data_IF_480867171310
#
_entry.id   IF_480867171310
#
_cell.length_a   1.000
_cell.length_b   1.000
_cell.length_c   1.000
_cell.angle_alpha   90.00
_cell.angle_beta   90.00
_cell.angle_gamma   90.00
#
_symmetry.space_group_name_H-M   'P 1'
#
loop_
_entity.id
_entity.type
_entity.pdbx_description
1 polymer ?
#
# COMPACT_ATOMS: atom_id res chain seq x y z
N UNK A 1 -1.46 37.37 -34.92
CA UNK A 1 -0.51 37.74 -33.40
C UNK A 1 -1.34 35.95 -32.67
N UNK A 2 -0.07 35.48 -32.27
CA UNK A 2 -0.63 33.91 -31.95
C UNK A 2 -0.84 34.20 -30.67
N UNK A 3 -1.51 34.45 -29.97
CA UNK A 3 -1.57 34.11 -28.51
C UNK A 3 -1.43 32.89 -27.77
N UNK A 4 0.20 33.10 -27.50
CA UNK A 4 0.83 32.14 -26.50
C UNK A 4 0.07 32.18 -25.12
N UNK A 5 -0.91 30.87 -24.82
CA UNK A 5 -1.43 31.51 -23.28
C UNK A 5 -0.41 30.27 -22.37
N UNK A 6 0.65 31.66 -21.43
CA UNK A 6 1.23 30.75 -20.54
C UNK A 6 0.40 29.84 -19.60
N UNK A 7 0.71 29.19 -19.98
CA UNK A 7 0.06 27.86 -18.79
C UNK A 7 0.53 27.60 -18.06
N UNK A 8 0.70 28.35 -16.81
CA UNK A 8 0.80 28.07 -15.23
C UNK A 8 1.81 26.69 -15.21
N UNK A 9 2.85 26.70 -14.99
CA UNK A 9 3.61 24.96 -14.59
C UNK A 9 2.57 24.07 -13.74
N UNK A 10 1.86 24.58 -12.79
CA UNK A 10 1.15 23.96 -12.01
C UNK A 10 -0.16 23.74 -12.71
N UNK A 11 -0.98 24.19 -13.60
CA UNK A 11 -1.79 24.03 -14.90
C UNK A 11 -1.43 22.90 -15.97
N UNK A 12 0.18 23.05 -16.19
CA UNK A 12 0.43 22.07 -17.42
C UNK A 12 0.28 20.41 -16.46
N UNK A 13 0.87 20.79 -15.09
CA UNK A 13 0.91 19.09 -14.49
C UNK A 13 -0.45 18.32 -14.40
N UNK A 14 -1.59 19.57 -13.96
CA UNK A 14 -2.66 18.99 -14.12
C UNK A 14 -3.41 18.30 -15.06
N UNK A 15 -3.26 19.55 -16.01
CA UNK A 15 -3.55 18.51 -17.63
C UNK A 15 -2.55 17.70 -18.30
N UNK A 16 -1.75 17.55 -17.94
CA UNK A 16 -0.98 15.66 -18.33
C UNK A 16 -1.58 14.81 -17.60
N UNK A 17 -1.90 15.13 -16.23
CA UNK A 17 -2.62 14.19 -15.41
C UNK A 17 -3.53 13.77 -15.79
N UNK A 18 -4.78 15.03 -16.27
CA UNK A 18 -6.06 14.27 -17.10
C UNK A 18 -5.28 13.61 -18.29
N UNK A 19 -4.56 14.51 -19.04
CA UNK A 19 -4.60 13.66 -20.45
C UNK A 19 -4.02 12.52 -20.26
N UNK A 20 -3.48 11.94 -18.97
CA UNK A 20 -2.70 10.52 -18.61
C UNK A 20 -4.07 9.75 -18.43
N UNK A 21 -4.71 10.25 -17.57
CA UNK A 21 -5.80 9.47 -17.02
C UNK A 21 -6.94 9.58 -18.29
N UNK A 22 -7.35 10.19 -19.07
CA UNK A 22 -8.32 10.11 -20.29
C UNK A 22 -7.78 9.38 -20.89
N UNK A 23 -6.27 9.45 -21.63
CA UNK A 23 -5.65 8.43 -22.62
C UNK A 23 -5.65 7.00 -22.41
N UNK A 24 -5.35 6.50 -20.78
CA UNK A 24 -5.91 5.56 -20.30
C UNK A 24 -7.26 4.79 -20.33
N UNK A 25 -7.86 5.71 -20.30
CA UNK A 25 -9.52 5.15 -20.37
C UNK A 25 -9.85 4.98 -21.90
N UNK A 26 -9.24 5.33 -23.14
CA UNK A 26 -9.78 5.49 -23.74
C UNK A 26 -8.72 4.10 -25.02
N UNK A 27 -7.63 3.90 -24.09
CA UNK A 27 -6.80 2.98 -24.68
C UNK A 27 -7.35 1.67 -24.10
N UNK A 28 -8.29 1.83 -23.06
CA UNK A 28 -8.67 0.53 -22.48
C UNK A 28 -9.70 -0.18 -22.82
N UNK A 29 -10.49 0.83 -24.09
CA UNK A 29 -11.47 0.53 -24.90
C UNK A 29 -11.28 -0.52 -25.92
N UNK A 30 -10.08 -0.42 -26.98
CA UNK A 30 -9.14 -1.20 -27.76
C UNK A 30 -8.30 -1.88 -27.45
N UNK A 31 -8.11 -2.49 -26.10
CA UNK A 31 -7.93 -3.33 -25.49
C UNK A 31 -9.02 -4.55 -25.27
N UNK A 32 -9.65 -4.20 -24.84
CA UNK A 32 -11.23 -4.78 -24.24
C UNK A 32 -11.33 -6.56 -25.47
N UNK A 33 -10.82 -6.20 -26.46
CA UNK A 33 -10.60 -7.81 -27.55
C UNK A 33 -9.48 -8.11 -27.40
N UNK A 34 -8.23 -7.42 -27.39
CA UNK A 34 -6.79 -8.02 -27.58
C UNK A 34 -6.45 -9.21 -26.98
N UNK A 35 -5.86 -10.13 -27.83
CA UNK A 35 -5.23 -11.66 -26.96
C UNK A 35 -3.84 -10.49 -26.16
N UNK A 36 -4.11 -11.26 -25.11
CA UNK A 36 -3.18 -10.74 -23.86
C UNK A 36 -1.45 -11.52 -23.98
N UNK A 37 -0.78 -10.83 -23.64
CA UNK A 37 0.81 -11.28 -23.58
C UNK A 37 0.58 -11.78 -22.08
N UNK A 38 1.75 -13.03 -22.42
CA UNK A 38 2.19 -14.05 -20.50
C UNK A 38 2.98 -12.42 -19.92
N UNK A 39 2.27 -11.27 -19.31
CA UNK A 39 2.96 -10.48 -18.75
C UNK A 39 2.13 -10.47 -17.05
N UNK A 40 2.85 -10.18 -16.45
CA UNK A 40 1.97 -9.64 -14.92
C UNK A 40 2.46 -8.47 -14.60
N UNK A 41 1.74 -7.65 -14.63
CA UNK A 41 1.67 -5.93 -13.88
C UNK A 41 1.56 -5.99 -12.07
N UNK A 42 1.88 -5.74 -11.56
CA UNK A 42 2.36 -5.49 -10.94
C UNK A 42 2.02 -3.64 -10.09
N UNK A 43 1.17 -3.23 -8.99
CA UNK A 43 1.40 -1.78 -8.26
C UNK A 43 0.83 -1.73 -7.25
N UNK A 44 1.20 -1.07 -6.60
CA UNK A 44 0.76 -0.65 -5.07
C UNK A 44 -0.21 1.12 -5.31
N UNK A 45 -0.22 2.15 -4.18
CA UNK A 45 -0.61 3.36 -3.85
C UNK A 45 0.17 4.20 -5.65
N UNK A 46 -1.41 4.89 -6.28
CA UNK A 46 -1.30 5.08 -6.78
C UNK A 46 -0.21 5.11 -8.25
N UNK A 47 0.49 4.19 -8.49
CA UNK A 47 2.24 3.43 -8.88
C UNK A 47 2.79 4.58 -8.67
N UNK A 48 3.18 4.84 -7.74
CA UNK A 48 4.33 5.43 -6.84
C UNK A 48 4.95 5.00 -5.80
N UNK A 49 4.36 4.09 -5.02
CA UNK A 49 5.10 2.92 -3.97
C UNK A 49 5.25 1.40 -4.49
N UNK A 50 6.12 1.21 -3.64
CA UNK A 50 6.38 -0.42 -3.33
C UNK A 50 5.98 -0.80 -1.90
N UNK A 51 5.08 -1.27 -1.96
CA UNK A 51 4.56 -1.04 -0.36
C UNK A 51 3.20 -2.50 -0.76
N UNK A 52 3.12 -2.99 0.36
CA UNK A 52 1.73 -3.63 0.80
C UNK A 52 1.96 -5.14 0.97
N UNK A 53 0.70 -5.86 -0.01
CA UNK A 53 0.57 -6.95 -0.41
C UNK A 53 1.21 -7.22 -1.49
N UNK A 54 1.14 -6.67 -2.93
CA UNK A 54 1.61 -6.58 -4.00
C UNK A 54 3.37 -6.63 -3.87
N UNK A 55 3.72 -5.72 -3.57
CA UNK A 55 5.30 -6.01 -2.90
C UNK A 55 5.61 -7.38 -2.82
N UNK A 56 5.28 -7.65 -1.48
CA UNK A 56 5.56 -9.14 -0.86
C UNK A 56 5.32 -10.07 -2.56
N UNK A 57 4.59 -9.97 -2.45
CA UNK A 57 4.20 -10.69 -3.24
C UNK A 57 4.51 -10.99 -4.98
N UNK A 58 5.39 -9.85 -5.41
CA UNK A 58 6.25 -9.72 -6.32
C UNK A 58 7.44 -10.06 -5.85
N UNK A 59 8.28 -9.64 -4.41
CA UNK A 59 9.60 -10.10 -4.29
C UNK A 59 9.44 -11.97 -4.12
N UNK A 60 8.85 -12.37 -3.23
CA UNK A 60 8.60 -13.90 -3.25
C UNK A 60 8.05 -14.82 -4.09
N UNK A 61 7.60 -14.05 -5.21
CA UNK A 61 7.34 -15.02 -6.38
C UNK A 61 7.21 -14.77 -7.56
N UNK A 62 8.05 -13.68 -7.78
CA UNK A 62 9.01 -12.99 -9.31
C UNK A 62 9.28 -14.59 -9.82
N UNK A 63 10.14 -15.02 -9.55
CA UNK A 63 10.54 -16.07 -10.26
C UNK A 63 9.73 -17.27 -10.88
N UNK A 64 8.82 -17.55 -9.16
CA UNK A 64 8.06 -18.94 -9.65
C UNK A 64 6.63 -18.58 -11.00
N UNK A 65 6.67 -16.76 -11.47
CA UNK A 65 6.47 -16.39 -12.11
C UNK A 65 6.46 -16.48 -13.78
N UNK A 66 7.96 -16.43 -13.58
CA UNK A 66 9.43 -16.39 -14.30
C UNK A 66 9.56 -17.76 -15.18
N UNK A 67 9.45 -18.92 -14.18
CA UNK A 67 10.13 -20.06 -14.63
C UNK A 67 8.32 -20.60 -14.97
N UNK A 68 7.30 -20.12 -15.05
CA UNK A 68 6.31 -20.53 -15.72
C UNK A 68 6.06 -19.32 -17.23
N UNK A 69 7.14 -18.62 -17.72
CA UNK A 69 7.34 -18.09 -18.83
C UNK A 69 6.23 -16.70 -19.04
N UNK A 70 6.07 -15.78 -17.39
CA UNK A 70 5.51 -14.70 -17.61
C UNK A 70 6.79 -13.55 -17.33
N UNK A 71 6.69 -12.51 -18.49
CA UNK A 71 7.27 -11.42 -17.60
C UNK A 71 6.83 -11.03 -16.56
N UNK A 72 7.12 -10.61 -15.13
CA UNK A 72 6.79 -9.71 -14.56
C UNK A 72 7.65 -8.05 -14.36
N UNK A 73 6.31 -7.21 -14.02
CA UNK A 73 6.79 -5.98 -13.99
C UNK A 73 6.48 -5.35 -12.91
N UNK A 74 6.86 -4.12 -12.53
CA UNK A 74 6.02 -3.63 -11.32
C UNK A 74 6.18 -1.94 -11.70
N UNK A 75 5.06 -1.50 -11.94
CA UNK A 75 4.46 -0.08 -11.87
C UNK A 75 5.06 1.22 -10.81
N UNK A 76 5.93 1.78 -11.40
CA UNK A 76 6.79 2.83 -9.75
C UNK A 76 6.83 4.21 -11.05
N UNK A 77 5.92 5.05 -10.92
CA UNK A 77 6.05 6.44 -11.82
C UNK A 77 6.85 7.69 -11.10
N UNK A 78 7.29 7.24 -9.71
CA UNK A 78 8.86 8.24 -9.61
C UNK A 78 9.60 7.84 -9.85
N UNK A 79 10.55 8.50 -10.55
CA UNK A 79 11.97 8.33 -11.15
C UNK A 79 13.11 7.90 -9.75
N UNK A 80 13.26 8.51 -8.99
CA UNK A 80 14.14 8.26 -7.81
C UNK A 80 13.86 6.80 -7.23
N UNK A 81 12.81 6.58 -7.15
CA UNK A 81 12.35 5.63 -6.56
C UNK A 81 12.37 4.30 -7.65
N UNK A 82 12.00 4.73 -8.69
CA UNK A 82 12.39 3.59 -9.93
C UNK A 82 13.80 3.11 -9.90
N UNK A 83 14.59 3.97 -10.12
CA UNK A 83 15.77 3.59 -9.83
C UNK A 83 16.56 3.44 -9.34
N UNK A 84 16.36 3.81 -7.79
CA UNK A 84 16.38 2.87 -6.40
C UNK A 84 15.96 1.38 -6.44
N UNK A 85 14.81 1.13 -7.02
CA UNK A 85 14.14 -0.11 -6.78
C UNK A 85 14.65 -1.05 -7.80
N UNK A 86 14.92 -0.50 -8.84
CA UNK A 86 16.16 -1.32 -10.54
C UNK A 86 17.34 -1.83 -9.74
N UNK A 87 18.03 -1.03 -9.47
CA UNK A 87 19.14 -0.70 -8.09
C UNK A 87 19.37 -2.00 -7.59
N UNK A 88 18.39 -2.43 -6.60
CA UNK A 88 18.19 -3.23 -5.96
C UNK A 88 17.60 -4.44 -6.16
N UNK A 89 16.78 -4.37 -7.20
CA UNK A 89 16.22 -6.23 -7.43
C UNK A 89 15.99 -6.03 -9.08
N UNK A 90 17.11 -4.98 -9.48
CA UNK A 90 16.73 -5.63 -11.41
C UNK A 90 15.52 -4.98 -12.42
N UNK A 91 15.62 -5.02 -13.24
CA UNK A 91 15.10 -3.99 -14.23
C UNK A 91 13.76 -4.50 -14.51
N UNK A 92 12.72 -4.56 -13.64
CA UNK A 92 11.28 -4.90 -12.86
C UNK A 92 10.69 -3.87 -12.71
N UNK A 93 11.01 -2.69 -13.08
CA UNK A 93 10.24 -1.53 -12.49
C UNK A 93 10.23 -0.88 -13.94
N UNK A 94 9.05 -0.22 -14.12
CA UNK A 94 8.49 0.03 -15.40
C UNK A 94 7.94 1.59 -14.93
N UNK A 95 7.35 2.59 -15.61
CA UNK A 95 6.55 3.54 -16.03
C UNK A 95 5.22 3.37 -16.53
N UNK A 96 4.30 3.73 -15.70
CA UNK A 96 2.69 3.76 -16.42
C UNK A 96 2.57 5.25 -17.16
N UNK A 97 3.20 6.41 -17.69
CA UNK A 97 3.57 7.36 -17.90
C UNK A 97 3.99 7.18 -19.67
N UNK A 98 3.00 7.42 -20.88
CA UNK A 98 3.04 7.71 -21.98
C UNK A 98 2.73 6.79 -22.92
N UNK A 99 2.28 6.65 -23.93
CA UNK A 99 0.94 5.81 -24.48
C UNK A 99 1.79 4.79 -24.90
N UNK A 100 3.10 3.97 -25.50
CA UNK A 100 3.73 3.02 -25.35
C UNK A 100 3.58 2.27 -24.20
N UNK A 101 3.75 2.81 -22.31
CA UNK A 101 3.74 2.23 -21.81
C UNK A 101 2.66 1.45 -21.27
N UNK A 102 1.50 2.24 -21.94
CA UNK A 102 0.18 1.83 -21.41
C UNK A 102 -0.56 0.85 -22.19
N UNK A 103 0.11 1.25 -23.45
CA UNK A 103 -0.49 -0.35 -24.47
C UNK A 103 0.12 -1.55 -23.86
N UNK A 104 1.25 -1.32 -23.39
CA UNK A 104 2.19 -2.85 -23.13
C UNK A 104 1.60 -3.22 -21.53
N UNK A 105 0.86 -1.86 -20.66
CA UNK A 105 0.51 -2.65 -19.44
C UNK A 105 -0.70 -3.28 -19.98
N UNK A 106 -1.55 -2.70 -20.72
CA UNK A 106 -2.92 -3.12 -21.46
C UNK A 106 -3.07 -4.00 -22.49
N UNK A 107 -1.39 -4.97 -22.35
CA UNK A 107 -1.61 -5.88 -23.32
C UNK A 107 -1.13 -6.94 -22.24
N UNK A 108 -0.92 -6.79 -20.90
CA UNK A 108 -0.63 -7.99 -19.91
C UNK A 108 -1.84 -8.97 -19.66
N UNK A 109 -1.67 -9.91 -19.26
CA UNK A 109 -2.58 -11.05 -19.19
C UNK A 109 -3.30 -10.96 -17.32
N UNK A 110 -2.00 -10.69 -16.88
CA UNK A 110 -2.81 -10.61 -15.50
C UNK A 110 -2.00 -9.29 -14.96
N UNK A 111 -3.12 -8.44 -13.86
CA UNK A 111 -2.69 -7.94 -12.96
C UNK A 111 -2.95 -7.66 -11.11
N UNK A 112 -1.63 -7.30 -10.85
CA UNK A 112 -1.72 -7.35 -9.46
C UNK A 112 -1.74 -5.77 -8.77
N UNK A 113 -2.60 -5.78 -7.70
CA UNK A 113 -3.46 -4.68 -7.09
C UNK A 113 -2.92 -4.28 -5.89
N UNK A 114 -2.41 -3.79 -5.05
CA UNK A 114 -2.91 -3.56 -3.34
C UNK A 114 -3.67 -2.47 -2.82
N UNK A 115 -3.81 -1.38 -3.66
CA UNK A 115 -5.16 -0.70 -3.71
C UNK A 115 -5.62 -0.49 -4.89
N UNK A 116 -7.11 0.64 -4.96
CA UNK A 116 -8.27 0.49 -5.96
C UNK A 116 -7.74 1.11 -7.14
N UNK A 117 -6.44 1.51 -7.35
CA UNK A 117 -5.54 2.44 -8.63
C UNK A 117 -4.77 1.59 -9.44
N UNK A 118 -5.70 1.16 -10.58
CA UNK A 118 -5.40 0.02 -11.62
C UNK A 118 -3.84 0.98 -12.14
N UNK A 119 -2.81 -0.25 -12.58
CA UNK A 119 -1.81 0.02 -13.15
C UNK A 119 -2.30 1.98 -14.56
N UNK A 120 -3.21 1.23 -15.39
CA UNK A 120 -3.81 2.40 -16.34
C UNK A 120 -5.16 2.29 -16.03
N UNK A 121 -5.99 3.53 -15.68
CA UNK A 121 -7.41 3.95 -15.24
C UNK A 121 -8.33 3.61 -16.85
N UNK A 122 -9.28 2.61 -16.96
CA UNK A 122 -10.09 2.40 -17.79
C UNK A 122 -11.20 1.36 -17.46
N UNK A 123 -12.22 0.70 -18.11
CA UNK A 123 -13.37 0.02 -18.18
C UNK A 123 -13.00 -1.62 -18.69
N UNK A 124 -14.15 -2.66 -18.52
CA UNK A 124 -13.90 -4.24 -18.42
C UNK A 124 -12.40 -4.67 -18.11
N UNK A 125 -11.54 -4.07 -17.42
CA UNK A 125 -9.70 -4.44 -17.41
C UNK A 125 -9.90 -5.34 -16.76
N UNK A 126 -11.10 -7.01 -16.68
CA UNK A 126 -10.93 -7.94 -16.20
C UNK A 126 -11.16 -8.47 -17.19
N UNK A 127 -11.87 -8.11 -18.68
CA UNK A 127 -12.05 -9.17 -19.49
C UNK A 127 -10.79 -9.59 -20.69
N UNK A 128 -11.00 -10.70 -20.33
CA UNK A 128 -9.56 -11.93 -20.93
C UNK A 128 -8.39 -11.36 -20.24
N UNK A 129 -8.12 -11.03 -19.26
CA UNK A 129 -6.87 -10.12 -18.23
C UNK A 129 -7.62 -10.61 -16.66
N UNK A 130 -6.50 -11.23 -15.99
CA UNK A 130 -6.95 -11.38 -14.78
C UNK A 130 -6.76 -10.37 -13.88
N UNK A 131 -7.35 -9.79 -12.96
CA UNK A 131 -7.01 -8.74 -12.20
C UNK A 131 -7.21 -9.21 -10.73
N UNK A 132 -6.44 -9.11 -10.12
CA UNK A 132 -6.35 -9.42 -8.53
C UNK A 132 -6.53 -8.02 -7.63
N UNK A 133 -7.17 -7.98 -6.58
CA UNK A 133 -7.10 -6.61 -5.60
C UNK A 133 -6.68 -7.73 -4.62
N UNK A 134 -5.40 -6.89 -3.75
CA UNK A 134 -4.46 -7.91 -2.51
C UNK A 134 -5.50 -7.34 -1.20
N UNK A 135 -5.73 -5.90 -1.80
CA UNK A 135 -6.01 -4.69 -0.91
C UNK A 135 -4.59 -4.63 0.41
N UNK A 136 -4.49 -3.83 1.38
CA UNK A 136 -3.46 -3.68 2.10
C UNK A 136 -3.56 -3.63 3.59
N UNK A 137 -4.51 -4.40 4.01
CA UNK A 137 -4.96 -4.64 5.60
C UNK A 137 -5.86 -5.05 6.21
N UNK A 138 -6.76 -5.75 7.18
CA UNK A 138 -7.56 -6.42 7.67
C UNK A 138 -9.03 -5.01 7.97
N UNK A 139 -9.35 -5.32 7.58
CA UNK A 139 -10.68 -3.76 7.62
C UNK A 139 -11.63 -3.72 8.82
N UNK A 140 -11.02 -2.93 10.07
CA UNK A 140 -11.29 -2.83 10.96
C UNK A 140 -12.52 -1.56 11.40
N UNK A 141 -12.81 -0.46 9.88
CA UNK A 141 -13.24 0.63 9.99
C UNK A 141 -14.11 0.03 8.68
N UNK A 142 -15.07 1.06 8.57
CA UNK A 142 -16.18 0.60 7.71
C UNK A 142 -15.23 1.46 6.38
N UNK A 143 -15.20 0.67 4.82
CA UNK A 143 -14.66 0.58 3.81
C UNK A 143 -15.63 0.87 2.64
N UNK A 144 -14.81 1.21 1.58
CA UNK A 144 -15.94 1.43 0.55
C UNK A 144 -17.07 1.87 0.49
N UNK A 145 -17.99 0.86 0.02
CA UNK A 145 -19.27 1.40 0.13
C UNK A 145 -19.99 1.04 1.31
N UNK A 146 -19.34 0.37 2.03
CA UNK A 146 -19.66 0.36 3.47
C UNK A 146 -19.67 1.53 4.58
N UNK A 147 -18.62 2.55 3.89
CA UNK A 147 -18.46 4.00 4.64
C UNK A 147 -19.88 4.46 4.27
N UNK A 148 -21.17 5.25 5.34
CA UNK A 148 -21.64 6.13 5.13
C UNK A 148 -22.01 7.16 4.48
N UNK A 149 -20.19 7.91 4.65
CA UNK A 149 -20.27 9.04 4.05
C UNK A 149 -19.77 9.48 2.20
N UNK A 150 -19.71 7.86 1.94
CA UNK A 150 -19.72 7.19 1.01
C UNK A 150 -20.26 8.40 -0.88
N UNK A 151 -19.71 9.24 -1.27
CA UNK A 151 -20.53 10.00 -2.24
C UNK A 151 -20.68 9.78 -3.16
N UNK A 152 -21.87 9.75 -3.91
CA UNK A 152 -22.35 9.28 -5.26
C UNK A 152 -21.47 8.76 -6.40
N UNK A 153 -20.13 9.84 -6.09
CA UNK A 153 -19.01 9.47 -7.69
C UNK A 153 -18.14 8.07 -6.97
N UNK A 154 -18.21 8.06 -5.78
CA UNK A 154 -17.43 7.16 -5.08
C UNK A 154 -18.17 5.49 -5.36
N UNK A 155 -19.29 5.46 -5.02
CA UNK A 155 -20.31 4.49 -5.19
C UNK A 155 -20.02 4.19 -7.02
N UNK A 156 -20.04 5.08 -8.02
CA UNK A 156 -19.98 5.20 -9.37
C UNK A 156 -18.67 4.42 -9.85
N UNK A 157 -17.56 4.78 -8.74
CA UNK A 157 -16.17 4.06 -9.08
C UNK A 157 -16.16 2.83 -8.67
N UNK A 158 -16.62 2.35 -7.65
CA UNK A 158 -16.50 1.27 -6.98
C UNK A 158 -17.49 0.63 -8.17
N UNK A 159 -18.73 0.79 -8.28
CA UNK A 159 -19.16 0.15 -9.78
C UNK A 159 -18.83 -0.44 -10.69
N UNK A 160 -18.05 0.48 -11.43
CA UNK A 160 -16.92 0.39 -12.75
C UNK A 160 -15.60 -0.33 -12.00
N UNK A 161 -15.56 -0.69 -11.08
CA UNK A 161 -14.64 -1.29 -10.66
C UNK A 161 -15.19 -2.71 -10.42
N UNK A 162 -16.12 -3.17 -10.71
CA UNK A 162 -16.77 -4.88 -10.04
C UNK A 162 -16.26 -5.37 -11.83
N UNK A 163 -16.24 -4.76 -12.60
CA UNK A 163 -15.73 -4.69 -14.24
C UNK A 163 -14.69 -4.73 -14.21
N UNK A 164 -13.66 -4.14 -13.55
CA UNK A 164 -12.59 -3.94 -13.54
C UNK A 164 -11.95 -5.43 -12.97
N UNK A 165 -12.67 -5.82 -11.70
CA UNK A 165 -11.41 -6.77 -11.31
C UNK A 165 -11.74 -8.29 -11.37
N UNK A 166 -11.48 -8.81 -11.13
CA UNK A 166 -11.60 -10.61 -11.44
C UNK A 166 -12.13 -11.18 -10.20
N UNK A 167 -10.87 -11.01 -8.76
CA UNK A 167 -11.00 -11.43 -7.65
C UNK A 167 -10.66 -10.09 -6.64
N UNK A 168 -10.68 -10.29 -5.80
CA UNK A 168 -10.24 -9.45 -4.24
C UNK A 168 -10.30 -10.33 -2.90
N UNK A 169 -9.39 -10.17 -2.07
CA UNK A 169 -8.21 -11.22 -1.51
C UNK A 169 -9.83 -10.82 0.26
N UNK A 170 -9.61 -11.74 0.82
CA UNK A 170 -10.16 -11.56 2.14
C UNK A 170 -9.41 -12.47 2.50
N UNK A 171 -8.66 -11.97 3.85
CA UNK A 171 -7.89 -12.11 5.06
C UNK A 171 -7.60 -13.39 5.53
N UNK A 172 -9.78 -13.42 5.68
CA UNK A 172 -10.50 -14.63 6.36
C UNK A 172 -11.62 -15.20 5.98
N UNK A 173 -12.37 -16.10 6.05
CA UNK A 173 -13.73 -16.02 5.89
C UNK A 173 -14.56 -14.71 6.79
N UNK A 174 -13.98 -14.68 7.77
CA UNK A 174 -15.11 -14.07 8.99
C UNK A 174 -14.97 -12.53 7.46
N UNK A 175 -13.97 -12.01 7.22
CA UNK A 175 -14.20 -10.82 6.53
C UNK A 175 -14.67 -11.20 4.88
N UNK A 176 -15.14 -12.32 4.16
CA UNK A 176 -15.17 -12.55 3.00
C UNK A 176 -16.35 -11.86 2.56
N UNK A 177 -17.54 -12.02 3.48
CA UNK A 177 -19.02 -11.23 2.90
C UNK A 177 -18.96 -9.66 3.48
N UNK A 178 -17.89 -9.17 4.40
CA UNK A 178 -17.90 -7.97 4.21
C UNK A 178 -16.86 -7.61 3.54
N UNK A 179 -16.20 -7.84 2.72
CA UNK A 179 -15.27 -7.89 1.58
C UNK A 179 -16.03 -7.04 -0.15
N UNK A 180 -17.10 -8.00 0.23
CA UNK A 180 -18.03 -8.32 -1.23
C UNK A 180 -18.85 -7.19 -0.71
N UNK A 181 -19.56 -6.75 0.10
CA UNK A 181 -20.54 -5.71 0.60
C UNK A 181 -19.71 -4.44 0.23
N UNK A 182 -18.45 -4.35 0.91
CA UNK A 182 -17.53 -3.14 1.01
C UNK A 182 -17.20 -2.53 -0.88
N UNK A 183 -16.61 -3.93 -1.54
CA UNK A 183 -16.54 -3.39 -2.77
C UNK A 183 -17.63 -3.59 -3.91
N UNK A 184 -18.63 -3.86 -3.29
CA UNK A 184 -20.15 -4.47 -4.41
C UNK A 184 -20.11 -5.16 -5.48
N UNK A 185 -19.66 -6.33 -4.71
CA UNK A 185 -19.38 -7.64 -5.56
C UNK A 185 -20.00 -8.61 -5.05
N UNK A 186 -19.99 -9.99 -5.68
CA UNK A 186 -20.35 -10.95 -5.31
C UNK A 186 -19.43 -11.88 -4.49
N UNK A 187 -19.50 -12.70 -3.89
CA UNK A 187 -18.90 -13.83 -2.90
C UNK A 187 -18.26 -14.61 -3.96
N UNK A 188 -18.33 -14.69 -5.31
CA UNK A 188 -17.64 -15.61 -6.48
C UNK A 188 -16.41 -14.66 -6.98
N UNK A 189 -16.13 -13.05 -6.66
CA UNK A 189 -15.64 -12.62 -6.95
C UNK A 189 -14.39 -12.37 -5.44
N UNK A 190 -14.92 -13.28 -4.47
CA UNK A 190 -13.80 -13.11 -3.22
C UNK A 190 -13.29 -13.88 -2.83
N UNK A 191 -11.59 -14.31 -2.48
CA UNK A 191 -10.81 -15.08 -2.65
C UNK A 191 -10.25 -15.22 -1.36
N UNK A 192 -10.60 -16.29 -0.45
CA UNK A 192 -10.29 -15.61 1.10
C UNK A 192 -8.69 -16.93 0.89
N UNK A 193 -7.57 -16.05 1.25
CA UNK A 193 -6.55 -16.54 1.15
C UNK A 193 -5.67 -15.47 1.89
N UNK A 194 -4.32 -16.18 2.62
CA UNK A 194 -3.61 -15.32 3.72
C UNK A 194 -3.25 -14.48 2.80
N UNK A 195 -2.72 -13.53 3.29
CA UNK A 195 -2.13 -11.70 3.01
C UNK A 195 -0.91 -11.80 2.26
N UNK A 196 -0.52 -11.56 1.43
CA UNK A 196 1.47 -11.73 1.00
C UNK A 196 2.37 -11.28 2.34
N UNK A 197 2.32 -9.82 2.53
CA UNK A 197 2.81 -9.35 3.21
C UNK A 197 2.82 -9.89 4.93
N UNK A 198 2.42 -10.74 5.17
CA UNK A 198 2.66 -12.28 6.42
C UNK A 198 3.85 -12.82 5.90
N UNK A 199 3.87 -13.02 4.69
CA UNK A 199 4.99 -13.90 4.54
C UNK A 199 6.21 -13.41 5.08
N UNK A 200 6.42 -11.93 4.68
CA UNK A 200 7.76 -11.23 5.14
C UNK A 200 7.95 -10.92 6.65
N UNK A 201 6.67 -11.51 7.65
CA UNK A 201 7.03 -11.32 9.25
C UNK A 201 8.58 -12.24 9.22
N UNK A 202 9.34 -11.56 10.05
CA UNK A 202 11.05 -12.41 10.28
C UNK A 202 12.06 -12.11 9.07
N UNK A 203 11.71 -11.78 8.01
CA UNK A 203 12.76 -11.48 6.67
C UNK A 203 13.78 -11.09 7.03
N UNK A 204 14.00 -10.08 8.23
CA UNK A 204 15.40 -9.61 8.88
C UNK A 204 15.16 -8.94 10.04
N UNK A 205 15.84 -9.02 10.97
CA UNK A 205 16.00 -8.26 12.39
C UNK A 205 16.80 -7.16 11.74
N UNK A 206 15.74 -5.76 12.63
CA UNK A 206 16.72 -4.69 12.30
C UNK A 206 17.84 -4.19 13.61
N UNK A 207 18.74 -3.96 13.04
CA UNK A 207 19.97 -3.25 14.21
C UNK A 207 19.68 -2.38 14.62
N UNK A 208 18.86 -1.55 13.68
CA UNK A 208 18.01 -0.07 14.84
C UNK A 208 16.85 -0.63 16.10
N UNK A 209 16.66 -1.58 16.20
CA UNK A 209 15.27 -2.48 17.49
C UNK A 209 16.36 -2.77 17.83
N UNK A 210 17.27 -3.81 17.73
CA UNK A 210 17.44 -4.31 18.50
C UNK A 210 18.90 -3.93 19.48
N UNK A 211 18.97 -2.95 19.37
CA UNK A 211 20.09 -2.09 20.17
C UNK A 211 19.63 -1.74 21.03
N UNK A 212 18.47 -1.37 21.92
CA UNK A 212 17.54 -1.41 22.57
C UNK A 212 17.19 -3.14 23.25
N UNK A 213 17.17 -3.81 22.42
CA UNK A 213 17.28 -5.38 22.99
C UNK A 213 18.75 -5.23 24.35
N UNK A 214 18.67 -4.59 25.40
CA UNK A 214 20.13 -4.91 26.27
C UNK A 214 20.25 -6.14 27.19
N UNK A 215 18.93 -7.34 27.29
CA UNK A 215 19.49 -8.07 27.42
C UNK A 215 17.86 -9.39 27.30
N UNK A 216 18.27 -10.61 27.35
CA UNK A 216 17.26 -11.61 26.99
C UNK A 216 15.62 -11.22 27.54
N UNK A 217 15.83 -10.47 28.46
CA UNK A 217 14.59 -10.52 29.38
C UNK A 217 14.49 -8.93 29.06
N UNK A 218 14.52 -8.27 28.18
CA UNK A 218 14.34 -6.47 27.95
C UNK A 218 12.95 -7.09 27.05
N UNK A 219 11.81 -6.13 27.57
CA UNK A 219 10.40 -6.38 26.88
C UNK A 219 10.64 -5.09 25.49
N UNK A 220 10.33 -5.47 24.27
CA UNK A 220 10.22 -4.11 23.22
C UNK A 220 9.01 -4.31 22.99
N UNK A 221 7.74 -3.22 23.33
CA UNK A 221 6.55 -2.88 22.99
C UNK A 221 6.65 -1.87 21.57
N UNK A 222 5.77 -2.26 20.96
CA UNK A 222 5.26 -1.46 19.76
C UNK A 222 3.87 -0.86 20.07
N UNK A 223 4.12 0.63 20.37
CA UNK A 223 3.02 1.42 20.29
C UNK A 223 2.19 1.96 19.08
N UNK A 224 1.07 1.41 18.81
CA UNK A 224 0.85 1.95 16.84
C UNK A 224 -0.70 3.24 17.43
N UNK A 225 -0.68 4.29 17.24
CA UNK A 225 -1.78 4.55 17.87
C UNK A 225 -2.60 5.81 16.62
N UNK A 226 -3.69 5.06 16.58
CA UNK A 226 -4.55 5.51 15.31
C UNK A 226 -4.55 6.99 14.70
N UNK A 227 -3.89 7.31 13.35
CA UNK A 227 -4.46 8.50 13.02
C UNK A 227 -6.40 8.93 12.57
N UNK A 228 -6.09 9.91 13.06
CA UNK A 228 -7.50 10.52 13.46
C UNK A 228 -8.20 11.72 12.25
N UNK A 229 -8.67 11.62 11.37
CA UNK A 229 -8.96 12.78 10.30
C UNK A 229 -9.61 13.73 10.96
N UNK A 230 -10.31 13.89 12.28
CA UNK A 230 -10.86 14.64 12.56
C UNK A 230 -10.87 15.29 14.44
N UNK A 231 -9.65 14.62 14.45
CA UNK A 231 -9.01 14.59 15.97
C UNK A 231 -7.27 14.65 16.07
N UNK A 232 -6.67 15.13 17.13
CA UNK A 232 -5.69 15.43 17.06
C UNK A 232 -5.09 13.74 17.45
N UNK A 233 -4.24 12.96 17.10
CA UNK A 233 -3.76 12.37 18.03
C UNK A 233 -3.07 12.39 19.51
N UNK A 234 -3.52 11.76 20.22
CA UNK A 234 -3.27 11.90 21.74
C UNK A 234 -2.29 10.78 21.99
N UNK A 235 -1.10 11.21 22.69
CA UNK A 235 0.10 10.06 22.56
C UNK A 235 -0.16 10.04 24.52
N UNK A 236 -0.36 8.97 25.12
CA UNK A 236 -0.26 8.59 26.41
C UNK A 236 -1.73 9.08 27.07
N UNK A 237 -2.74 9.20 26.41
CA UNK A 237 -3.92 9.79 27.10
C UNK A 237 -4.07 9.49 28.24
N UNK A 238 -3.04 9.90 29.18
CA UNK A 238 -3.41 9.52 30.62
C UNK A 238 -3.28 11.00 31.33
N UNK A 239 -4.23 11.48 32.21
CA UNK A 239 -5.08 12.35 33.14
C UNK A 239 -3.56 12.77 33.93
N UNK A 240 -2.54 11.79 34.55
CA UNK A 240 -1.28 11.46 35.25
C UNK A 240 -0.34 11.95 34.65
N UNK A 241 -0.28 11.91 33.14
CA UNK A 241 1.24 11.74 32.38
C UNK A 241 1.99 12.15 32.54
N UNK A 242 3.07 11.80 32.93
CA UNK A 242 4.58 12.12 33.20
C UNK A 242 5.78 11.26 32.26
N UNK A 243 6.17 11.99 31.47
CA UNK A 243 7.80 11.52 30.50
C UNK A 243 8.53 10.66 31.76
N UNK A 244 8.53 11.84 32.89
CA UNK A 244 9.76 10.83 33.79
C UNK A 244 9.50 9.64 34.26
N UNK A 245 7.80 9.40 34.98
CA UNK A 245 7.33 8.95 35.43
C UNK A 245 7.13 7.16 34.41
N UNK A 246 6.96 7.71 33.28
CA UNK A 246 6.69 6.64 32.45
C UNK A 246 8.33 5.90 32.11
N UNK A 247 9.12 6.60 32.05
CA UNK A 247 10.91 6.63 31.93
C UNK A 247 11.09 5.62 33.25
N UNK A 248 10.90 5.78 34.74
CA UNK A 248 11.06 5.39 35.17
C UNK A 248 10.90 3.89 35.42
N UNK A 249 9.38 3.70 35.74
CA UNK A 249 8.61 2.20 35.05
C UNK A 249 9.35 1.55 33.97
N UNK A 250 9.21 2.00 32.85
CA UNK A 250 10.20 1.28 31.87
C UNK A 250 11.13 0.80 31.99
N UNK A 251 12.07 1.05 32.81
CA UNK A 251 13.68 1.10 33.63
C UNK A 251 13.54 0.20 34.66
N UNK A 252 12.66 0.08 35.41
CA UNK A 252 12.36 -1.33 36.50
C UNK A 252 11.62 -1.62 35.95
N UNK A 253 10.97 -2.05 35.20
CA UNK A 253 10.72 -3.46 34.67
C UNK A 253 10.69 -3.60 33.47
N UNK A 254 11.82 -2.97 32.84
CA UNK A 254 13.60 -3.65 31.40
C UNK A 254 12.21 -3.64 30.28
N UNK A 255 11.80 -2.91 29.83
CA UNK A 255 11.31 -2.34 28.49
C UNK A 255 11.35 -1.68 27.81
N UNK A 256 10.73 -1.07 26.54
CA UNK A 256 11.20 -0.18 25.80
C UNK A 256 9.87 0.10 25.29
N UNK A 257 9.32 1.44 24.71
CA UNK A 257 8.34 1.49 23.89
C UNK A 257 8.86 2.00 22.44
N UNK A 258 8.46 1.46 21.92
CA UNK A 258 8.63 2.17 20.17
C UNK A 258 6.96 3.07 19.89
N UNK A 259 7.28 3.99 19.39
CA UNK A 259 6.35 4.89 18.59
C UNK A 259 6.11 4.95 17.17
N UNK A 260 5.68 4.36 16.88
CA UNK A 260 4.91 4.26 15.56
C UNK A 260 3.84 4.70 14.98
N UNK A 261 3.74 5.97 14.37
CA UNK A 261 3.23 7.28 14.32
C UNK A 261 2.50 6.99 12.78
N UNK A 262 1.36 7.84 12.77
CA UNK A 262 1.76 7.69 11.02
C UNK A 262 2.05 8.48 10.14
N UNK A 263 2.25 8.40 8.84
CA UNK A 263 2.92 9.13 8.19
C UNK A 263 2.86 10.68 7.76
N UNK A 264 1.12 11.12 8.17
CA UNK A 264 0.78 12.11 8.20
C UNK A 264 0.35 12.95 9.62
N UNK A 265 1.04 12.20 10.34
CA UNK A 265 1.23 12.88 11.88
C UNK A 265 1.64 13.97 11.79
N UNK A 266 1.52 15.43 12.22
CA UNK A 266 2.34 17.05 11.89
C UNK A 266 2.44 16.86 13.81
N UNK A 267 1.98 16.78 14.71
CA UNK A 267 2.81 16.71 15.98
C UNK A 267 3.90 16.86 16.08
N UNK A 268 4.30 17.82 17.35
CA UNK A 268 5.48 17.49 17.61
C UNK A 268 5.62 16.08 18.74
N UNK A 269 6.68 14.48 18.66
CA UNK A 269 7.13 13.96 19.35
C UNK A 269 7.24 14.06 20.82
N UNK A 270 8.11 14.93 20.30
CA UNK A 270 9.65 15.36 21.26
C UNK A 270 9.55 15.11 22.61
N UNK A 271 8.19 15.81 23.31
CA UNK A 271 7.87 15.56 24.77
C UNK A 271 7.54 14.40 25.51
N UNK A 272 7.14 13.73 24.04
CA UNK A 272 7.21 12.06 24.74
C UNK A 272 8.10 10.76 24.91
N UNK A 273 9.38 11.50 23.96
CA UNK A 273 10.71 10.68 23.88
C UNK A 273 11.75 11.00 24.88
N UNK A 274 12.09 9.44 25.22
CA UNK A 274 13.14 9.91 26.30
C UNK A 274 13.96 8.63 25.98
N UNK A 275 15.25 7.78 27.11
CA UNK A 275 15.45 6.94 26.84
C UNK A 275 15.07 5.43 26.88
N UNK A 276 13.79 5.27 26.88
CA UNK A 276 12.81 4.00 26.92
C UNK A 276 11.57 4.07 26.18
N UNK A 277 11.52 5.49 25.21
CA UNK A 277 10.27 5.73 24.42
C UNK A 277 10.99 6.45 22.84
N UNK A 278 10.84 5.38 22.00
CA UNK A 278 12.00 5.39 20.90
C UNK A 278 10.76 5.96 19.67
N UNK A 279 11.37 6.97 19.08
CA UNK A 279 10.42 6.74 17.64
C UNK A 279 10.63 5.92 16.86
N UNK A 280 9.70 5.26 16.19
CA UNK A 280 10.17 4.41 15.74
C UNK A 280 9.36 5.00 13.66
N UNK A 281 10.11 5.81 13.44
CA UNK A 281 9.41 6.59 12.00
C UNK A 281 9.69 5.55 10.97
N UNK A 282 9.57 6.17 9.85
CA UNK A 282 9.22 5.40 8.48
C UNK A 282 10.69 5.91 8.25
N UNK A 283 12.04 6.43 8.23
CA UNK A 283 13.53 6.59 7.73
C UNK A 283 14.04 5.85 8.59
N UNK A 284 13.75 5.72 9.68
CA UNK A 284 14.47 4.87 10.76
C UNK A 284 14.26 3.04 10.07
N UNK A 285 12.64 2.68 10.13
CA UNK A 285 12.27 1.39 9.56
C UNK A 285 10.93 1.34 8.04
N UNK A 286 11.27 1.58 7.13
CA UNK A 286 10.15 1.74 5.92
C UNK A 286 9.01 1.06 6.55
N UNK A 287 9.25 -0.38 6.08
CA UNK A 287 7.89 -1.43 6.38
C UNK A 287 8.09 -2.47 7.82
N UNK A 288 6.72 -1.73 9.05
CA UNK A 288 7.27 -2.53 10.36
C UNK A 288 6.66 -4.12 10.12
N UNK A 289 6.01 -4.35 9.15
CA UNK A 289 5.79 -5.85 8.87
C UNK A 289 6.70 -6.72 8.89
N UNK A 290 7.70 -6.35 8.38
CA UNK A 290 9.40 -7.17 8.24
C UNK A 290 9.48 -7.48 9.80
N UNK A 291 9.41 -6.51 10.56
CA UNK A 291 10.10 -6.76 12.21
C UNK A 291 8.86 -6.54 13.42
N UNK A 292 7.81 -6.86 13.14
CA UNK A 292 6.80 -7.42 13.75
C UNK A 292 7.42 -8.80 15.12
N UNK A 293 7.76 -9.25 14.83
CA UNK A 293 8.98 -10.38 15.42
C UNK A 293 9.57 -9.72 16.76
N UNK A 294 10.22 -8.72 16.17
CA UNK A 294 11.34 -8.21 17.17
C UNK A 294 10.41 -7.50 18.96
N UNK A 295 9.20 -7.65 18.08
CA UNK A 295 8.29 -7.10 19.93
C UNK A 295 7.54 -7.90 20.48
N UNK A 296 7.62 -7.90 21.82
CA UNK A 296 7.23 -9.20 22.64
C UNK A 296 5.55 -8.44 22.92
N UNK A 297 5.26 -6.90 22.68
CA UNK A 297 3.73 -6.71 23.01
C UNK A 297 3.41 -5.49 21.69
N UNK A 298 2.25 -5.31 21.39
CA UNK A 298 1.87 -4.82 20.54
C UNK A 298 0.34 -3.67 21.44
N UNK A 299 0.56 -2.46 21.70
CA UNK A 299 -0.10 -1.70 21.97
C UNK A 299 -0.93 -0.74 21.00
#
# INVERSE_FOLDING_TARGET
MVIMWSISNKNKFLIQRFIDAASGFFLSLFFIFSKREKVIIFNSTVNRDFTFNSKYLFINHKDNLEAQDYEVKFVINDIAKREALTAKYGEYFISSKGLGNKCYILNAAGWIMSTMDPPVGGIFLNHNRFVFQLGHGTPIKNIGLMDGSASRLKRAYYKLMTSNVTYYLSPSDFFAEYIGKAFGVTQKQVMVMAQPRLESMNYSQSDFINQYRTNSKTKLVLYTPTWRPYEDVKLFPFADYSAQNIEQQLIESNMVIFIRLHPKFEGDISPYLNSQVINLNSQAIEDITEHLDQFDIFC
#
